data_IF_468653368697
#
_entry.id   IF_468653368697
#
_cell.length_a   1.000
_cell.length_b   1.000
_cell.length_c   1.000
_cell.angle_alpha   90.00
_cell.angle_beta   90.00
_cell.angle_gamma   90.00
#
_symmetry.space_group_name_H-M   'P 1'
#
loop_
_entity.id
_entity.type
_entity.pdbx_description
1 polymer ?
#
# COMPACT_ATOMS: atom_id res chain seq x y z
N UNK A 1 -27.25 -11.67 -42.05
CA UNK A 1 -28.34 -11.13 -40.85
C UNK A 1 -27.48 -11.07 -39.63
N UNK A 2 -26.20 -10.60 -39.42
CA UNK A 2 -25.56 -11.04 -38.05
C UNK A 2 -25.23 -9.67 -37.16
N UNK A 3 -26.42 -8.61 -37.09
CA UNK A 3 -25.59 -7.31 -36.97
C UNK A 3 -26.57 -6.76 -36.13
N UNK A 4 -26.54 -7.52 -35.03
CA UNK A 4 -27.01 -7.13 -33.67
C UNK A 4 -26.69 -7.73 -32.16
N UNK A 5 -25.32 -8.33 -32.02
CA UNK A 5 -24.79 -9.07 -30.85
C UNK A 5 -23.34 -8.36 -30.38
N UNK A 6 -23.21 -7.08 -30.34
CA UNK A 6 -21.73 -6.29 -30.33
C UNK A 6 -22.42 -5.22 -29.23
N UNK A 7 -23.53 -5.18 -28.70
CA UNK A 7 -24.02 -4.03 -28.09
C UNK A 7 -24.33 -4.56 -26.90
N UNK A 8 -23.96 -5.85 -26.35
CA UNK A 8 -23.86 -6.58 -24.34
C UNK A 8 -22.82 -6.65 -24.06
N UNK A 9 -21.73 -6.46 -24.28
CA UNK A 9 -20.61 -6.17 -23.26
C UNK A 9 -19.95 -5.15 -22.95
N UNK A 10 -20.63 -4.13 -21.54
CA UNK A 10 -20.21 -3.23 -21.38
C UNK A 10 -18.85 -3.14 -21.60
N UNK A 11 -18.20 -2.15 -21.61
CA UNK A 11 -16.72 -1.97 -21.37
C UNK A 11 -16.21 -1.93 -19.55
N UNK A 12 -15.29 -2.35 -19.06
CA UNK A 12 -14.54 -2.61 -17.76
C UNK A 12 -14.95 -1.05 -17.55
N UNK A 13 -14.82 0.07 -18.00
CA UNK A 13 -14.82 1.52 -17.99
C UNK A 13 -16.27 1.71 -17.53
N UNK A 14 -17.39 1.66 -17.47
CA UNK A 14 -18.45 1.78 -16.61
C UNK A 14 -18.81 1.46 -15.35
N UNK A 15 -17.59 0.84 -14.93
CA UNK A 15 -18.00 0.68 -13.65
C UNK A 15 -17.92 2.06 -12.41
N UNK A 16 -19.31 1.98 -11.99
CA UNK A 16 -19.45 3.56 -11.33
C UNK A 16 -17.94 3.90 -9.86
N UNK A 17 -17.31 4.39 -9.65
CA UNK A 17 -16.21 4.68 -9.05
C UNK A 17 -16.20 3.66 -7.78
N UNK A 18 -15.50 2.84 -8.35
CA UNK A 18 -15.04 1.87 -7.08
C UNK A 18 -15.15 2.52 -5.78
N UNK A 19 -14.96 3.69 -5.17
CA UNK A 19 -15.05 4.14 -3.80
C UNK A 19 -16.60 3.72 -3.33
N UNK A 20 -17.31 4.44 -3.78
CA UNK A 20 -18.61 4.57 -4.04
C UNK A 20 -19.40 3.40 -3.43
N UNK A 21 -19.07 2.13 -3.96
CA UNK A 21 -19.20 0.88 -3.73
C UNK A 21 -18.62 0.38 -2.48
N UNK A 22 -17.18 0.58 -2.11
CA UNK A 22 -16.75 0.40 -0.67
C UNK A 22 -17.76 0.78 0.08
N UNK A 23 -17.71 1.96 0.44
CA UNK A 23 -18.71 3.02 1.04
C UNK A 23 -19.81 2.26 1.76
N UNK A 24 -20.81 1.27 1.12
CA UNK A 24 -22.38 0.60 1.28
C UNK A 24 -21.29 -0.72 2.03
N UNK A 25 -20.23 -0.84 1.92
CA UNK A 25 -19.96 -2.54 2.58
C UNK A 25 -20.27 -2.00 3.83
N UNK A 26 -20.53 -3.33 4.94
CA UNK A 26 -20.49 -3.44 6.34
C UNK A 26 -19.32 -3.20 6.87
N UNK A 27 -18.69 -2.38 8.11
CA UNK A 27 -17.32 -2.67 9.06
C UNK A 27 -17.10 -4.37 9.22
N UNK A 28 -16.09 -4.41 9.23
CA UNK A 28 -16.01 -6.00 9.45
C UNK A 28 -14.43 -5.85 10.25
N UNK A 29 -14.14 -6.62 11.48
CA UNK A 29 -13.39 -6.63 12.03
C UNK A 29 -12.57 -7.41 11.63
N UNK A 30 -12.69 -8.79 11.18
CA UNK A 30 -12.52 -10.04 10.59
C UNK A 30 -11.60 -10.56 12.04
N UNK A 31 -11.36 -12.41 11.66
CA UNK A 31 -11.26 -13.34 12.70
C UNK A 31 -9.87 -13.11 13.44
N UNK A 32 -8.90 -12.31 13.32
CA UNK A 32 -7.74 -12.38 13.71
C UNK A 32 -7.49 -11.24 14.72
N UNK A 33 -6.82 -11.48 15.81
CA UNK A 33 -6.78 -10.78 16.98
C UNK A 33 -5.31 -9.80 17.11
N UNK A 34 -5.53 -9.21 16.01
CA UNK A 34 -4.31 -8.22 16.11
C UNK A 34 -5.23 -6.84 15.98
N UNK A 35 -5.43 -5.98 17.07
CA UNK A 35 -6.61 -4.80 16.49
C UNK A 35 -5.89 -3.46 16.04
N UNK A 36 -5.90 -3.33 15.15
CA UNK A 36 -5.03 -2.06 14.23
C UNK A 36 -6.42 -0.91 14.35
N UNK A 37 -6.12 0.51 14.87
CA UNK A 37 -7.83 1.25 14.54
C UNK A 37 -7.37 1.45 13.19
N UNK A 38 -8.97 1.54 12.51
CA UNK A 38 -8.98 2.06 11.50
C UNK A 38 -10.25 2.63 11.23
N UNK A 39 -10.20 3.78 9.95
CA UNK A 39 -11.53 4.25 9.77
C UNK A 39 -12.37 3.53 8.81
N UNK A 40 -13.65 3.64 8.91
CA UNK A 40 -14.55 2.94 7.99
C UNK A 40 -15.84 4.00 7.51
N UNK A 41 -16.81 4.02 6.55
CA UNK A 41 -17.79 4.50 6.66
C UNK A 41 -18.94 4.08 7.31
N UNK A 42 -19.22 5.48 7.74
CA UNK A 42 -20.85 4.44 8.59
C UNK A 42 -21.74 5.26 7.67
N UNK A 43 -22.44 4.14 6.82
CA UNK A 43 -23.72 4.15 6.03
C UNK A 43 -24.91 4.94 6.59
N UNK A 44 -25.37 4.08 7.94
CA UNK A 44 -26.50 4.61 8.60
C UNK A 44 -26.18 6.39 9.33
N UNK A 45 -25.04 6.48 9.49
CA UNK A 45 -24.76 7.61 10.31
C UNK A 45 -24.33 8.88 9.28
N UNK A 46 -23.99 8.38 8.22
CA UNK A 46 -23.70 9.06 7.34
C UNK A 46 -22.11 9.92 7.11
N UNK A 47 -21.41 9.20 8.21
CA UNK A 47 -20.00 9.58 8.58
C UNK A 47 -18.78 8.31 9.12
N UNK A 48 -17.66 9.15 8.73
CA UNK A 48 -16.87 8.00 9.10
C UNK A 48 -16.65 8.07 9.99
N UNK A 49 -16.26 7.00 11.12
CA UNK A 49 -15.90 6.04 12.40
C UNK A 49 -14.80 5.73 12.57
N UNK A 50 -14.59 5.47 13.55
CA UNK A 50 -13.14 4.62 14.10
C UNK A 50 -13.66 3.41 14.67
N UNK A 51 -12.99 2.29 14.36
CA UNK A 51 -13.20 0.64 14.40
C UNK A 51 -12.21 0.00 14.47
N UNK A 52 -11.97 -1.14 15.18
CA UNK A 52 -10.64 -2.19 15.60
C UNK A 52 -10.66 -2.64 14.26
N UNK A 53 -9.95 -2.99 13.59
CA UNK A 53 -9.51 -4.44 12.60
C UNK A 53 -8.50 -4.99 13.24
N UNK A 54 -8.96 -6.94 13.29
CA UNK A 54 -8.51 -7.95 13.55
C UNK A 54 -7.34 -8.02 12.55
N UNK A 55 -6.74 -7.00 11.50
CA UNK A 55 -5.96 -7.25 10.57
C UNK A 55 -5.78 -8.33 9.73
N UNK A 56 -6.75 -9.01 9.49
CA UNK A 56 -6.93 -9.49 8.39
C UNK A 56 -8.39 -10.13 8.03
N UNK A 57 -8.75 -10.56 6.81
CA UNK A 57 -9.97 -10.52 5.86
C UNK A 57 -10.99 -9.93 6.09
N UNK A 58 -10.96 -8.37 6.26
CA UNK A 58 -11.19 -7.20 6.25
C UNK A 58 -11.92 -6.87 5.13
N UNK A 59 -13.05 -6.33 4.48
CA UNK A 59 -13.49 -5.77 3.38
C UNK A 59 -13.29 -4.21 2.75
N UNK A 60 -13.18 -3.68 1.54
CA UNK A 60 -13.05 -2.73 1.04
C UNK A 60 -13.29 -1.08 2.05
N UNK A 61 -14.58 -1.32 2.67
CA UNK A 61 -14.91 -0.26 3.94
C UNK A 61 -13.82 0.11 4.86
N UNK A 62 -12.18 0.33 5.05
CA UNK A 62 -11.36 0.50 5.60
C UNK A 62 -10.25 1.56 5.43
N UNK A 63 -9.65 2.40 6.04
CA UNK A 63 -9.28 3.63 5.57
C UNK A 63 -8.25 4.18 6.57
N UNK A 64 -7.00 4.36 6.00
CA UNK A 64 -6.02 4.61 7.06
C UNK A 64 -6.51 5.78 7.61
N UNK A 65 -6.90 7.10 7.22
CA UNK A 65 -7.05 8.15 7.69
C UNK A 65 -8.94 8.84 7.80
N UNK A 66 -9.43 9.96 8.75
CA UNK A 66 -10.40 10.15 8.71
C UNK A 66 -10.47 10.92 7.24
N UNK A 67 -9.88 11.52 6.37
CA UNK A 67 -10.09 12.47 5.63
C UNK A 67 -9.93 11.45 4.49
N UNK A 68 -9.10 10.46 4.33
CA UNK A 68 -8.92 9.65 3.08
C UNK A 68 -10.76 8.79 3.21
N UNK A 69 -11.44 8.76 4.29
CA UNK A 69 -12.46 8.30 4.42
C UNK A 69 -13.55 9.37 3.97
N UNK A 70 -13.76 10.53 4.10
CA UNK A 70 -14.17 11.59 3.73
C UNK A 70 -14.25 11.79 2.34
N UNK A 71 -12.93 11.57 1.53
CA UNK A 71 -12.68 11.64 0.41
C UNK A 71 -13.18 10.91 -0.72
N UNK A 72 -12.98 9.83 -0.12
CA UNK A 72 -14.37 8.64 -0.56
C UNK A 72 -15.55 8.20 -0.59
N UNK A 73 -15.82 8.91 0.65
CA UNK A 73 -17.05 8.43 1.23
C UNK A 73 -17.99 9.75 1.60
N UNK A 74 -17.64 10.72 1.67
CA UNK A 74 -17.94 12.16 1.80
C UNK A 74 -18.57 13.18 1.17
N UNK A 75 -18.40 12.41 -0.06
CA UNK A 75 -19.20 13.41 -1.27
C UNK A 75 -20.61 13.11 -1.25
N UNK A 76 -21.78 14.05 -0.83
CA UNK A 76 -23.25 13.88 -1.06
C UNK A 76 -23.20 14.15 -2.94
N UNK A 77 -24.27 13.19 -3.38
CA UNK A 77 -24.11 13.67 -5.06
C UNK A 77 -24.66 14.54 -4.72
N UNK A 78 -24.98 15.30 -5.94
CA UNK A 78 -25.07 16.51 -6.41
C UNK A 78 -24.09 17.62 -5.98
N UNK A 79 -22.98 18.22 -7.02
CA UNK A 79 -22.57 19.28 -7.82
C UNK A 79 -21.14 19.32 -8.30
N UNK A 80 -21.04 19.10 -9.40
CA UNK A 80 -20.05 19.09 -10.76
C UNK A 80 -18.90 18.98 -9.98
N UNK A 81 -18.58 17.85 -10.91
CA UNK A 81 -16.96 16.69 -11.18
C UNK A 81 -16.40 16.02 -9.48
N UNK A 82 -16.36 15.27 -10.03
CA UNK A 82 -14.42 14.31 -8.80
C UNK A 82 -13.44 14.65 -9.84
N UNK A 83 -12.62 15.76 -9.44
CA UNK A 83 -11.74 16.20 -9.67
C UNK A 83 -10.71 15.00 -8.79
N UNK A 84 -10.49 13.92 -9.12
CA UNK A 84 -9.68 12.94 -8.93
C UNK A 84 -8.58 13.74 -8.44
N UNK A 85 -8.18 13.19 -6.59
CA UNK A 85 -7.04 13.49 -6.02
C UNK A 85 -5.88 13.81 -6.83
N UNK A 86 -4.87 15.05 -7.32
CA UNK A 86 -4.10 14.64 -8.60
C UNK A 86 -3.57 13.87 -7.39
N UNK A 87 -2.90 12.17 -8.87
CA UNK A 87 -1.84 11.81 -8.15
C UNK A 87 -0.80 12.30 -7.52
N UNK A 88 -0.81 11.47 -6.62
CA UNK A 88 0.29 11.70 -5.38
C UNK A 88 1.16 11.67 -6.22
N UNK A 89 2.41 13.25 -5.62
CA UNK A 89 3.50 13.27 -5.75
C UNK A 89 4.57 12.20 -5.74
N UNK A 90 4.10 11.37 -7.16
CA UNK A 90 5.22 10.05 -7.13
C UNK A 90 6.39 11.48 -7.02
N UNK A 91 7.60 11.36 -6.44
CA UNK A 91 8.56 11.62 -6.33
C UNK A 91 9.07 10.74 -7.40
N UNK A 92 9.03 11.76 -8.68
CA UNK A 92 10.04 11.29 -10.08
C UNK A 92 11.33 11.00 -9.42
N UNK A 93 11.90 10.43 -9.03
CA UNK A 93 13.46 9.59 -8.70
C UNK A 93 13.55 9.80 -10.08
N UNK A 94 14.70 10.78 -10.67
CA UNK A 94 15.12 10.94 -11.89
C UNK A 94 15.87 9.82 -11.76
N UNK A 95 15.73 8.55 -13.05
CA UNK A 95 16.12 7.56 -13.24
C UNK A 95 17.82 7.65 -13.33
N UNK A 96 18.05 6.54 -12.34
CA UNK A 96 19.85 5.84 -12.50
C UNK A 96 19.46 4.92 -12.75
N UNK A 97 19.58 4.73 -14.20
CA UNK A 97 19.78 2.80 -14.19
C UNK A 97 21.11 2.57 -13.82
N UNK A 98 20.85 1.81 -13.27
CA UNK A 98 22.17 0.35 -13.43
C UNK A 98 21.97 -0.81 -14.08
N UNK A 99 22.29 -0.85 -15.24
CA UNK A 99 22.69 -1.96 -16.22
C UNK A 99 24.25 -2.25 -15.40
N UNK A 100 24.10 -3.49 -14.63
CA UNK A 100 25.58 -4.40 -15.04
C UNK A 100 24.95 -5.63 -14.70
N UNK A 101 24.89 -6.38 -16.10
CA UNK A 101 25.20 -7.82 -15.90
C UNK A 101 26.24 -8.57 -15.51
N UNK A 102 25.38 -9.88 -14.50
CA UNK A 102 25.94 -10.69 -13.94
C UNK A 102 27.35 -11.37 -14.80
N UNK A 103 28.32 -11.45 -14.25
CA UNK A 103 29.44 -12.78 -14.95
C UNK A 103 30.29 -13.32 -13.45
N UNK A 104 29.54 -14.90 -13.37
CA UNK A 104 29.95 -15.32 -12.93
C UNK A 104 31.57 -16.81 -12.94
N UNK A 105 32.62 -16.19 -12.21
CA UNK A 105 33.44 -17.09 -12.82
C UNK A 105 34.53 -17.39 -11.10
N UNK A 106 33.72 -18.26 -10.17
CA UNK A 106 34.77 -19.61 -10.00
C UNK A 106 35.99 -19.65 -8.86
N UNK A 107 36.16 -19.85 -7.81
CA UNK A 107 37.07 -20.72 -7.14
C UNK A 107 38.42 -19.42 -6.58
N UNK A 108 38.29 -19.41 -5.75
CA UNK A 108 39.57 -19.26 -4.51
C UNK A 108 40.41 -20.66 -3.69
N UNK A 109 41.83 -20.91 -3.31
CA UNK A 109 41.75 -22.09 -3.19
C UNK A 109 42.64 -21.55 -1.44
N UNK A 110 42.48 -22.31 -1.00
CA UNK A 110 43.19 -23.02 0.50
C UNK A 110 42.67 -22.16 1.62
N UNK A 111 42.50 -22.65 2.42
CA UNK A 111 42.35 -22.59 4.30
C UNK A 111 43.88 -22.34 4.84
N UNK A 112 43.70 -22.05 6.33
CA UNK A 112 42.99 -22.42 7.02
C UNK A 112 42.88 -21.63 8.27
N UNK A 113 41.98 -21.61 9.05
CA UNK A 113 41.81 -20.75 10.22
C UNK A 113 42.90 -21.26 11.81
N UNK A 114 43.20 -20.21 12.29
CA UNK A 114 42.20 -20.59 13.34
C UNK A 114 41.81 -19.97 14.21
N UNK A 115 40.98 -19.84 15.37
CA UNK A 115 40.94 -20.12 16.76
C UNK A 115 41.13 -19.00 17.88
N UNK A 116 39.93 -18.84 18.62
CA UNK A 116 39.89 -17.89 19.65
C UNK A 116 39.17 -16.79 19.88
N UNK A 117 38.47 -16.89 20.81
CA UNK A 117 38.04 -15.65 22.26
C UNK A 117 36.64 -14.67 21.11
N UNK A 118 35.82 -14.86 22.06
CA UNK A 118 34.33 -14.28 21.65
C UNK A 118 34.47 -12.35 22.82
N UNK A 119 33.43 -12.29 23.48
CA UNK A 119 32.49 -11.17 22.64
C UNK A 119 32.91 -9.75 23.52
N UNK A 120 32.46 -8.62 22.68
CA UNK A 120 32.76 -7.65 23.38
C UNK A 120 31.77 -6.35 22.90
N UNK A 121 30.34 -6.31 23.03
CA UNK A 121 29.58 -5.30 23.59
C UNK A 121 29.62 -3.73 22.77
N UNK A 122 29.09 -3.83 21.86
CA UNK A 122 28.92 -2.20 21.54
C UNK A 122 28.23 -1.78 20.13
N UNK A 123 26.67 -1.73 20.67
CA UNK A 123 25.73 -0.87 20.03
C UNK A 123 26.05 0.70 19.04
N UNK A 124 26.01 0.32 17.87
CA UNK A 124 26.32 1.99 16.92
C UNK A 124 25.97 1.39 15.67
N UNK A 125 24.06 2.76 15.85
CA UNK A 125 23.11 2.86 15.04
C UNK A 125 24.10 3.42 13.49
N UNK A 126 23.21 2.96 12.50
CA UNK A 126 23.51 3.98 11.25
C UNK A 126 22.39 4.93 11.43
N UNK A 127 22.93 6.08 11.78
CA UNK A 127 22.11 7.71 11.26
C UNK A 127 22.98 8.21 10.12
N UNK A 128 22.31 8.47 8.97
CA UNK A 128 22.36 9.30 8.34
C UNK A 128 23.30 9.21 7.49
N UNK A 129 23.40 8.49 6.38
CA UNK A 129 23.79 8.68 5.23
C UNK A 129 25.33 9.14 5.19
N UNK A 130 26.01 8.29 4.58
CA UNK A 130 27.33 8.97 4.11
C UNK A 130 29.21 8.45 4.30
N UNK A 131 29.05 7.33 4.07
CA UNK A 131 30.78 6.61 4.49
C UNK A 131 30.79 6.51 5.41
N UNK A 132 31.26 4.84 5.64
CA UNK A 132 32.17 4.29 6.92
C UNK A 132 33.47 4.67 6.44
N UNK A 133 34.26 5.75 6.65
CA UNK A 133 35.42 5.90 6.48
C UNK A 133 36.43 4.87 7.43
N UNK A 134 36.92 3.55 6.60
CA UNK A 134 38.36 3.10 7.87
C UNK A 134 39.31 3.78 8.04
N UNK A 135 39.85 3.79 8.91
CA UNK A 135 41.14 3.80 9.47
C UNK A 135 42.00 2.54 9.31
#
# INVERSE_FOLDING_TARGET
MWEVWVALNPLPSEQPPVPAAACRLPIVQGPCQKPVTRWAFDAAQGKCITFSYGGCKGNGNQFYSEKECKEYCGAPPLAGTPTLPAPCPHRTVPGRGVSASVKLTRVEDELPAPSTWAPQEGAGSCRQHRRCLQK
#
